data_IF_302412994886
#
_entry.id   IF_302412994886
#
_cell.length_a   1.000
_cell.length_b   1.000
_cell.length_c   1.000
_cell.angle_alpha   90.00
_cell.angle_beta   90.00
_cell.angle_gamma   90.00
#
_symmetry.space_group_name_H-M   'P 1'
#
loop_
_entity.id
_entity.type
_entity.pdbx_description
1 polymer ?
#
# COMPACT_ATOMS: atom_id res chain seq x y z
N UNK A 1 44.80 -13.18 -38.05
CA UNK A 1 43.63 -12.33 -38.10
C UNK A 1 42.03 -12.26 -37.97
N UNK A 2 41.83 -13.04 -38.73
CA UNK A 2 40.43 -13.22 -38.53
C UNK A 2 39.90 -13.83 -37.37
N UNK A 3 40.26 -14.95 -37.00
CA UNK A 3 39.85 -15.43 -35.08
C UNK A 3 40.05 -14.57 -34.38
N UNK A 4 41.18 -13.42 -34.00
CA UNK A 4 40.84 -12.26 -33.47
C UNK A 4 40.24 -11.56 -33.33
N UNK A 5 39.98 -10.77 -34.33
CA UNK A 5 39.19 -10.01 -34.34
C UNK A 5 37.44 -10.56 -34.67
N UNK A 6 36.96 -11.47 -34.85
CA UNK A 6 35.75 -12.15 -34.56
C UNK A 6 35.66 -12.42 -32.80
N UNK A 7 36.54 -12.78 -32.03
CA UNK A 7 36.83 -13.11 -30.88
C UNK A 7 36.54 -11.30 -29.94
N UNK A 8 37.40 -10.45 -30.27
CA UNK A 8 36.90 -9.05 -29.99
C UNK A 8 35.56 -7.95 -30.74
N UNK A 9 35.25 -8.87 -31.72
CA UNK A 9 33.71 -8.31 -31.63
C UNK A 9 32.64 -9.02 -30.99
N UNK A 10 32.85 -10.34 -30.76
CA UNK A 10 31.97 -11.10 -29.45
C UNK A 10 31.97 -10.46 -28.01
N UNK A 11 32.99 -10.15 -27.78
CA UNK A 11 33.27 -9.28 -26.10
C UNK A 11 32.18 -7.47 -26.50
N UNK A 12 32.42 -6.68 -27.53
CA UNK A 12 31.83 -5.62 -27.73
C UNK A 12 30.19 -5.63 -27.86
N UNK A 13 29.88 -6.96 -28.07
CA UNK A 13 28.40 -7.31 -28.08
C UNK A 13 27.86 -7.93 -26.99
N UNK A 14 28.88 -7.98 -25.97
CA UNK A 14 28.69 -8.89 -24.68
C UNK A 14 28.67 -7.32 -23.82
N UNK A 15 28.08 -6.48 -24.16
CA UNK A 15 27.70 -5.19 -23.52
C UNK A 15 26.22 -5.86 -22.43
N UNK A 16 26.45 -6.14 -21.39
CA UNK A 16 25.25 -7.02 -20.59
C UNK A 16 25.06 -5.81 -20.06
N UNK A 17 23.94 -4.72 -20.78
CA UNK A 17 22.97 -4.01 -19.94
C UNK A 17 22.95 -4.95 -18.42
N UNK A 18 23.42 -4.18 -17.55
CA UNK A 18 23.13 -4.47 -16.24
C UNK A 18 21.61 -4.13 -15.93
N UNK A 19 20.72 -4.77 -15.18
CA UNK A 19 19.87 -4.36 -14.56
C UNK A 19 19.69 -3.19 -13.80
N UNK A 20 19.29 -1.81 -14.54
CA UNK A 20 20.14 -1.04 -13.32
C UNK A 20 20.06 -0.59 -11.82
N UNK A 21 21.41 -0.44 -11.44
CA UNK A 21 21.22 -0.36 -9.69
C UNK A 21 19.90 0.31 -9.20
N UNK A 22 19.23 0.12 -7.94
CA UNK A 22 19.02 0.89 -7.19
C UNK A 22 20.00 1.73 -6.59
N UNK A 23 20.17 3.23 -6.49
CA UNK A 23 20.50 3.99 -5.58
C UNK A 23 19.30 4.72 -4.79
N UNK A 24 19.37 4.36 -3.16
CA UNK A 24 18.32 4.94 -2.36
C UNK A 24 18.27 6.22 -2.00
N UNK A 25 17.52 7.25 -2.49
CA UNK A 25 17.17 8.63 -3.01
C UNK A 25 16.56 8.80 -1.74
N UNK A 26 15.06 8.74 -0.94
CA UNK A 26 14.46 9.47 0.11
C UNK A 26 13.84 8.35 0.78
N UNK A 27 13.07 8.82 2.10
CA UNK A 27 11.92 7.81 2.30
C UNK A 27 11.01 8.80 2.08
N UNK A 28 9.56 8.98 2.17
CA UNK A 28 8.43 9.75 1.72
C UNK A 28 7.52 9.31 2.53
N UNK A 29 6.56 10.13 3.04
CA UNK A 29 5.00 9.83 2.99
C UNK A 29 4.05 10.36 2.02
N UNK A 30 3.26 9.66 1.73
CA UNK A 30 2.37 10.31 0.46
C UNK A 30 0.73 10.42 1.23
N UNK A 31 0.63 11.74 1.48
CA UNK A 31 -0.86 11.50 1.73
C UNK A 31 -1.93 11.64 0.46
N UNK A 32 -1.73 13.27 -0.29
CA UNK A 32 -2.56 13.78 -1.48
C UNK A 32 -2.12 12.28 -2.78
N UNK A 33 -2.62 12.74 -3.77
CA UNK A 33 -2.38 12.12 -5.39
C UNK A 33 -1.12 12.27 -5.62
N UNK A 34 -0.20 11.45 -5.86
CA UNK A 34 1.26 11.39 -6.27
C UNK A 34 1.83 10.33 -7.32
N UNK A 35 2.37 11.11 -8.40
CA UNK A 35 3.51 10.00 -9.15
C UNK A 35 4.59 9.43 -8.72
N UNK A 36 5.04 8.35 -9.10
CA UNK A 36 6.42 7.88 -9.23
C UNK A 36 7.10 8.74 -10.79
N UNK A 37 8.11 9.72 -10.30
CA UNK A 37 8.53 10.30 -11.77
C UNK A 37 9.53 8.91 -12.20
N UNK A 38 9.90 9.38 -13.39
CA UNK A 38 10.92 8.70 -14.53
C UNK A 38 12.12 9.25 -13.88
N UNK A 39 12.82 7.59 -14.27
CA UNK A 39 14.08 7.55 -13.36
C UNK A 39 13.94 6.72 -12.38
N UNK A 40 12.57 6.68 -11.38
CA UNK A 40 12.44 6.10 -10.47
C UNK A 40 11.59 5.13 -10.47
N UNK A 41 11.83 4.68 -8.81
CA UNK A 41 11.00 3.37 -8.53
C UNK A 41 11.00 3.95 -7.19
N UNK A 42 9.39 3.24 -6.37
CA UNK A 42 9.04 3.75 -5.33
C UNK A 42 8.68 1.96 -4.38
N UNK A 43 9.21 1.82 -3.57
CA UNK A 43 9.17 0.58 -2.64
C UNK A 43 8.14 1.42 -1.43
N UNK A 44 6.94 0.73 -1.58
CA UNK A 44 6.34 0.75 -0.35
C UNK A 44 6.33 -0.59 0.38
N UNK A 45 6.62 0.13 1.75
CA UNK A 45 7.03 -0.13 2.93
C UNK A 45 5.52 -1.00 3.82
N UNK A 46 5.05 0.38 4.13
CA UNK A 46 3.78 0.38 5.61
C UNK A 46 2.91 1.46 5.08
N UNK A 47 1.99 1.72 6.19
CA UNK A 47 1.20 2.83 5.87
C UNK A 47 0.71 3.41 7.20
N UNK A 48 0.16 4.61 7.42
CA UNK A 48 -0.42 5.03 8.84
C UNK A 48 -1.58 5.48 8.94
N UNK A 49 -2.31 4.33 9.46
CA UNK A 49 -3.79 4.96 9.97
C UNK A 49 -4.08 5.74 10.13
N UNK A 50 -4.97 6.40 10.18
CA UNK A 50 -5.62 7.41 10.52
C UNK A 50 -6.18 7.84 12.08
N UNK A 51 -5.92 8.52 13.03
CA UNK A 51 -6.15 8.85 14.52
C UNK A 51 -7.50 8.54 14.80
N UNK A 52 -8.49 9.28 13.99
CA UNK A 52 -9.73 9.54 14.18
C UNK A 52 -10.21 8.64 12.80
N UNK A 53 -11.39 7.87 13.68
CA UNK A 53 -12.34 7.30 12.84
C UNK A 53 -11.84 6.39 11.96
N UNK A 54 -11.82 4.90 12.49
CA UNK A 54 -11.87 3.88 11.34
C UNK A 54 -13.47 3.73 10.80
N UNK A 55 -13.82 4.48 9.86
CA UNK A 55 -15.18 4.84 9.47
C UNK A 55 -15.79 3.14 9.38
N UNK A 56 -16.72 2.48 9.47
CA UNK A 56 -17.25 1.47 9.13
C UNK A 56 -18.02 1.75 8.05
N UNK A 57 -18.03 1.70 6.86
CA UNK A 57 -18.85 1.72 6.09
C UNK A 57 -20.23 1.44 5.59
N UNK A 58 -20.35 0.43 6.31
CA UNK A 58 -21.91 0.00 6.30
C UNK A 58 -22.32 0.44 7.79
N UNK A 59 -22.07 1.45 8.68
CA UNK A 59 -22.65 2.08 9.59
C UNK A 59 -23.66 3.04 9.23
N UNK A 60 -25.25 2.32 9.76
CA UNK A 60 -25.94 3.83 8.96
C UNK A 60 -26.22 4.71 10.38
N UNK A 61 -26.39 6.04 10.41
CA UNK A 61 -25.96 7.03 11.46
C UNK A 61 -26.74 7.07 12.85
N UNK A 62 -27.86 6.28 12.72
CA UNK A 62 -28.91 6.21 14.34
C UNK A 62 -29.33 4.82 14.37
N UNK A 63 -28.67 3.86 13.93
CA UNK A 63 -29.10 2.48 14.47
C UNK A 63 -27.90 1.88 15.52
N UNK A 64 -27.94 1.69 16.57
CA UNK A 64 -27.04 1.05 17.36
C UNK A 64 -26.96 -0.48 17.22
N UNK A 65 -26.37 -0.78 15.68
CA UNK A 65 -26.06 -2.30 15.31
C UNK A 65 -24.54 -1.64 15.87
N UNK A 66 -24.47 -2.58 16.56
CA UNK A 66 -22.71 -2.30 16.91
C UNK A 66 -21.67 -3.56 16.32
N UNK A 67 -21.39 -3.25 15.00
CA UNK A 67 -20.57 -4.20 14.13
C UNK A 67 -20.23 -3.86 12.99
N UNK A 68 -19.17 -3.59 12.67
CA UNK A 68 -18.60 -2.98 11.59
C UNK A 68 -17.42 -3.11 10.18
N UNK A 69 -17.43 -3.10 9.09
CA UNK A 69 -16.21 -3.13 8.40
C UNK A 69 -15.01 -1.92 8.53
N UNK A 70 -13.79 -1.69 8.89
CA UNK A 70 -13.20 -0.40 8.41
C UNK A 70 -12.11 -1.31 7.69
N UNK A 71 -12.26 -0.66 6.12
CA UNK A 71 -11.14 -0.69 5.35
C UNK A 71 -10.13 0.04 5.29
N UNK A 72 -8.93 -0.42 4.96
CA UNK A 72 -7.83 0.42 4.85
C UNK A 72 -7.21 0.45 3.21
N UNK A 73 -7.73 1.52 2.34
CA UNK A 73 -7.52 1.51 1.55
C UNK A 73 -6.54 2.42 0.85
N UNK A 74 -5.87 2.49 0.08
CA UNK A 74 -4.96 2.85 -0.78
C UNK A 74 -5.53 3.36 -2.34
N UNK A 75 -5.26 4.27 -2.84
CA UNK A 75 -5.82 4.59 -4.47
C UNK A 75 -4.51 3.96 -5.21
N UNK A 76 -4.54 3.30 -6.16
CA UNK A 76 -3.20 2.88 -7.16
C UNK A 76 -3.98 3.00 -8.27
N UNK A 77 -3.16 4.26 -9.11
CA UNK A 77 -3.82 4.43 -10.11
C UNK A 77 -5.57 4.93 -10.35
N UNK A 78 -5.96 5.22 -9.10
CA UNK A 78 -7.23 5.77 -9.06
C UNK A 78 -8.28 4.80 -8.83
N UNK A 79 -7.94 3.39 -9.00
CA UNK A 79 -8.14 2.07 -8.70
C UNK A 79 -7.82 1.58 -7.04
N UNK A 80 -9.13 1.58 -6.36
CA UNK A 80 -9.00 1.17 -4.55
C UNK A 80 -8.07 0.14 -4.69
N UNK A 81 -7.21 -0.42 -3.76
CA UNK A 81 -6.43 -1.38 -3.01
C UNK A 81 -6.62 -1.58 -1.59
N UNK A 82 -7.25 -2.48 -1.53
CA UNK A 82 -7.44 -3.02 -0.23
C UNK A 82 -6.05 -3.10 0.96
N UNK A 83 -5.33 -2.55 1.94
CA UNK A 83 -4.47 -3.21 2.67
C UNK A 83 -4.36 -3.97 3.35
N UNK A 84 -5.75 -3.86 4.28
CA UNK A 84 -6.35 -4.10 5.58
C UNK A 84 -7.75 -4.32 5.64
N UNK A 85 -8.66 -4.85 6.06
CA UNK A 85 -10.13 -5.00 6.44
C UNK A 85 -10.31 -5.50 7.95
N UNK A 86 -10.71 -4.67 9.07
CA UNK A 86 -11.13 -4.79 10.23
C UNK A 86 -12.88 -5.52 10.16
N UNK A 87 -13.40 -6.57 10.37
CA UNK A 87 -14.76 -7.00 10.84
C UNK A 87 -14.64 -6.82 12.11
N UNK A 88 -15.70 -6.07 12.74
CA UNK A 88 -16.32 -6.21 13.97
C UNK A 88 -17.64 -6.50 13.70
N UNK A 89 -18.14 -7.48 14.91
CA UNK A 89 -19.34 -8.33 15.47
C UNK A 89 -19.62 -7.72 17.02
N UNK A 90 -20.88 -6.91 17.71
CA UNK A 90 -20.81 -7.40 18.66
C UNK A 90 -21.49 -8.58 19.17
N UNK A 91 -21.63 -9.46 19.99
CA UNK A 91 -22.81 -10.22 20.28
C UNK A 91 -23.16 -10.06 21.59
N UNK A 92 -24.06 -9.69 22.02
CA UNK A 92 -24.86 -9.55 23.51
C UNK A 92 -25.22 -7.57 22.97
N UNK A 93 -26.67 -7.08 22.81
CA UNK A 93 -26.81 -5.93 23.17
C UNK A 93 -26.38 -5.03 24.61
N UNK A 94 -26.20 -3.73 24.67
CA UNK A 94 -26.70 -3.34 26.07
C UNK A 94 -28.08 -2.84 25.60
N UNK A 95 -29.37 -3.56 25.80
CA UNK A 95 -30.17 -3.42 25.76
C UNK A 95 -30.49 -2.69 27.55
N UNK A 96 -31.06 -1.79 27.47
CA UNK A 96 -31.27 -1.35 28.27
C UNK A 96 -32.87 -2.27 29.31
N UNK A 97 -33.07 -2.69 28.90
CA UNK A 97 -33.99 -3.42 28.92
C UNK A 97 -33.31 -5.26 29.59
N UNK A 98 -32.08 -5.78 29.47
CA UNK A 98 -31.34 -6.52 30.18
C UNK A 98 -30.03 -6.09 30.86
N UNK A 99 -29.58 -4.86 30.99
CA UNK A 99 -28.44 -4.75 31.36
C UNK A 99 -27.29 -6.11 31.33
N UNK A 100 -27.41 -6.28 29.56
CA UNK A 100 -26.50 -7.38 29.02
C UNK A 100 -24.81 -6.36 28.88
N UNK A 101 -23.85 -6.82 29.38
CA UNK A 101 -22.90 -6.50 28.56
C UNK A 101 -22.35 -6.95 27.32
N UNK A 102 -22.49 -5.91 26.27
CA UNK A 102 -22.36 -7.04 25.14
C UNK A 102 -20.52 -7.35 24.81
N UNK A 103 -20.65 -8.29 23.88
CA UNK A 103 -19.26 -8.83 23.75
C UNK A 103 -18.65 -8.56 22.38
N UNK A 104 -17.94 -7.60 22.43
CA UNK A 104 -17.15 -7.01 20.86
C UNK A 104 -16.25 -8.17 20.48
N UNK A 105 -16.38 -8.92 19.13
CA UNK A 105 -14.76 -9.44 18.57
C UNK A 105 -14.82 -8.93 17.15
N UNK A 106 -13.99 -8.64 17.38
CA UNK A 106 -12.75 -7.89 15.93
C UNK A 106 -11.83 -9.13 15.06
N UNK A 107 -12.40 -8.92 13.64
CA UNK A 107 -11.22 -9.91 12.64
C UNK A 107 -10.79 -8.97 12.01
N UNK A 108 -9.19 -9.30 12.29
CA UNK A 108 -7.95 -8.46 11.36
C UNK A 108 -7.51 -9.41 9.94
N UNK A 109 -7.95 -8.81 8.86
CA UNK A 109 -6.91 -9.60 7.74
C UNK A 109 -6.45 -8.48 6.94
N UNK A 110 -5.27 -9.06 6.76
CA UNK A 110 -4.29 -8.43 5.75
C UNK A 110 -4.09 -8.61 4.39
N UNK A 111 -5.32 -7.64 3.43
CA UNK A 111 -5.15 -8.26 2.42
C UNK A 111 -4.11 -8.22 1.46
N UNK A 112 -3.26 -7.34 1.29
CA UNK A 112 -2.23 -6.56 0.92
C UNK A 112 -0.73 -7.16 1.61
N UNK A 113 0.00 -8.22 0.55
CA UNK A 113 1.40 -8.00 1.60
C UNK A 113 2.64 -7.48 1.54
N UNK A 114 2.76 -6.58 2.07
CA UNK A 114 4.08 -5.51 2.17
C UNK A 114 5.62 -5.86 2.11
N UNK A 115 6.59 -6.51 1.16
CA UNK A 115 6.77 -4.37 0.84
C UNK A 115 6.03 -4.31 -0.91
N UNK A 116 5.53 -3.71 -1.33
CA UNK A 116 5.02 -3.33 -2.66
C UNK A 116 5.86 -2.33 -3.70
N UNK A 117 6.24 -3.05 -5.10
CA UNK A 117 7.08 -2.25 -5.92
C UNK A 117 6.60 -0.83 -6.72
N UNK A 118 6.62 -0.19 -7.24
CA UNK A 118 6.17 0.94 -7.97
C UNK A 118 6.76 1.13 -9.41
N UNK A 119 6.29 0.85 -10.26
CA UNK A 119 6.83 1.52 -11.00
C UNK A 119 6.55 3.11 -11.85
N UNK A 120 7.90 3.47 -12.62
CA UNK A 120 7.39 5.06 -13.17
C UNK A 120 5.90 5.03 -13.64
N UNK A 121 5.83 6.37 -13.36
CA UNK A 121 4.02 6.02 -13.74
C UNK A 121 3.02 6.45 -12.62
N UNK A 122 2.93 5.40 -11.74
CA UNK A 122 2.23 4.72 -11.27
C UNK A 122 1.69 5.95 -10.20
N UNK A 123 0.59 6.25 -9.83
CA UNK A 123 -0.38 7.20 -9.05
C UNK A 123 -0.29 6.17 -7.71
N UNK A 124 0.23 6.87 -6.84
CA UNK A 124 -0.31 6.64 -5.46
C UNK A 124 -0.75 7.89 -4.34
N UNK A 125 -2.33 7.34 -3.45
CA UNK A 125 -2.62 8.26 -2.46
C UNK A 125 -3.11 7.67 -1.68
N UNK A 126 -3.08 8.32 -0.55
CA UNK A 126 -4.10 7.93 1.06
C UNK A 126 -5.74 7.97 0.72
N UNK A 127 -6.21 7.34 1.23
CA UNK A 127 -7.82 7.40 1.07
C UNK A 127 -8.41 6.80 2.15
N UNK A 128 -9.24 5.41 2.24
CA UNK A 128 -10.14 5.47 3.81
C UNK A 128 -9.07 4.98 4.65
N UNK A 129 -9.07 5.11 5.76
CA UNK A 129 -8.95 4.82 7.05
C UNK A 129 -7.07 5.06 6.52
N UNK A 130 -6.34 5.67 6.18
CA UNK A 130 -4.92 5.94 5.75
C UNK A 130 -4.63 7.06 6.08
N UNK A 131 -3.90 7.72 7.11
CA UNK A 131 -3.11 9.03 7.13
C UNK A 131 -1.87 9.22 5.84
N UNK A 132 -1.32 8.42 5.89
CA UNK A 132 -0.06 8.37 5.02
C UNK A 132 0.30 6.92 4.30
N UNK A 133 0.95 7.01 3.17
CA UNK A 133 1.85 5.54 2.81
C UNK A 133 3.10 6.18 2.84
N UNK A 134 3.73 4.96 3.91
CA UNK A 134 5.14 5.27 3.68
C UNK A 134 6.07 4.64 2.54
N UNK A 135 6.47 5.13 1.44
CA UNK A 135 7.61 4.75 0.44
C UNK A 135 8.91 4.97 0.84
N UNK A 136 9.89 4.23 -0.05
CA UNK A 136 11.13 4.39 -0.06
C UNK A 136 11.36 4.86 -1.48
N UNK A 137 11.89 6.22 -2.10
CA UNK A 137 12.06 6.18 -3.05
C UNK A 137 13.33 5.61 -3.50
N UNK A 138 13.99 4.85 -4.87
CA UNK A 138 15.18 4.92 -5.27
C UNK A 138 15.17 5.41 -7.04
N UNK A 139 16.17 5.87 -7.29
CA UNK A 139 16.63 6.55 -8.56
C UNK A 139 17.17 4.76 -9.06
N UNK A 140 16.72 4.91 -10.63
CA UNK A 140 16.93 4.07 -11.48
C UNK A 140 18.46 4.39 -12.14
N UNK A 141 19.86 3.83 -11.38
CA UNK A 141 20.93 4.12 -12.39
C UNK A 141 21.41 3.23 -13.67
N UNK A 142 21.41 3.11 -14.63
CA UNK A 142 21.88 2.35 -15.72
C UNK A 142 23.33 1.64 -15.59
#
# INVERSE_FOLDING_TARGET
MSRILSFLFLIFTLSIWSQGNLQFNQVKLVSTQETVPAGKVWKMENYMPASQLAIDINRQPNIAVAGGTKNFIVLINGNQVFLQTTITREVGRNDGYWSQDGYAAASDFKTLNLPYWFPAGTTVAASTNILYVNVIEFNIVP
#
